data_IF_859631144497
#
_entry.id   IF_859631144497
#
_cell.length_a   1.000
_cell.length_b   1.000
_cell.length_c   1.000
_cell.angle_alpha   90.00
_cell.angle_beta   90.00
_cell.angle_gamma   90.00
#
_symmetry.space_group_name_H-M   'P 1'
#
loop_
_entity.id
_entity.type
_entity.pdbx_description
1 polymer ?
#
# COMPACT_ATOMS: atom_id res chain seq x y z
N UNK A 1 -6.39 -8.82 -1.93
CA UNK A 1 -7.14 -8.46 -0.32
C UNK A 1 -8.27 -9.04 0.37
N UNK A 2 -8.72 -9.40 1.77
CA UNK A 2 -9.71 -9.86 2.08
C UNK A 2 -9.78 -8.95 3.65
N UNK A 3 -10.89 -9.50 4.71
CA UNK A 3 -11.39 -9.49 6.08
C UNK A 3 -10.89 -9.76 7.08
N UNK A 4 -9.74 -10.84 6.28
CA UNK A 4 -9.23 -11.67 7.32
C UNK A 4 -7.39 -11.87 7.11
N UNK A 5 -7.04 -12.45 8.02
CA UNK A 5 -5.58 -12.87 7.08
C UNK A 5 -5.76 -14.55 6.60
N UNK A 6 -6.74 -15.28 7.41
CA UNK A 6 -6.87 -16.64 6.77
C UNK A 6 -7.29 -16.22 5.24
N UNK A 7 -7.95 -15.23 4.87
CA UNK A 7 -8.77 -14.92 3.61
C UNK A 7 -7.33 -14.63 2.79
N UNK A 8 -6.93 -13.52 2.94
CA UNK A 8 -5.26 -12.77 2.62
C UNK A 8 -4.69 -14.07 2.18
N UNK A 9 -4.36 -14.91 3.12
CA UNK A 9 -3.24 -16.13 3.38
C UNK A 9 -3.85 -17.15 1.62
N UNK A 10 -5.37 -17.45 1.67
CA UNK A 10 -5.49 -18.60 0.69
C UNK A 10 -5.58 -17.41 -0.68
N UNK A 11 -6.19 -16.42 -0.63
CA UNK A 11 -6.16 -16.03 -2.05
C UNK A 11 -4.65 -15.23 -2.94
N UNK A 12 -3.43 -15.29 -1.47
CA UNK A 12 -2.69 -15.10 -2.36
C UNK A 12 -1.84 -16.74 -2.88
N UNK A 13 -1.88 -17.24 -1.92
CA UNK A 13 -2.10 -18.63 -2.43
C UNK A 13 -2.14 -18.97 -4.09
N UNK A 14 -3.58 -19.03 -4.37
CA UNK A 14 -4.32 -19.25 -5.29
C UNK A 14 -3.78 -18.26 -6.71
N UNK A 15 -3.37 -17.37 -6.37
CA UNK A 15 -2.78 -16.32 -7.68
C UNK A 15 -1.47 -16.91 -7.94
N UNK A 16 -0.55 -17.32 -7.48
CA UNK A 16 0.83 -17.62 -7.45
C UNK A 16 1.04 -18.32 -9.05
N UNK A 17 2.12 -18.57 -9.53
CA UNK A 17 2.27 -19.60 -10.39
C UNK A 17 3.29 -20.52 -9.53
N UNK A 18 2.83 -21.46 -10.54
CA UNK A 18 3.47 -23.06 -9.90
C UNK A 18 4.97 -23.15 -9.76
N UNK A 19 6.25 -22.32 -9.84
CA UNK A 19 7.58 -21.88 -9.19
C UNK A 19 7.32 -21.62 -7.89
N UNK A 20 6.78 -19.95 -7.72
CA UNK A 20 6.80 -19.49 -6.85
C UNK A 20 5.90 -19.95 -5.67
N UNK A 21 4.44 -20.98 -6.10
CA UNK A 21 3.99 -21.85 -4.99
C UNK A 21 4.46 -23.03 -4.19
N UNK A 22 5.39 -23.53 -5.42
CA UNK A 22 6.69 -24.63 -5.44
C UNK A 22 7.50 -24.25 -4.24
N UNK A 23 7.16 -22.97 -4.03
CA UNK A 23 8.74 -22.40 -2.88
C UNK A 23 7.66 -22.64 -1.37
N UNK A 24 6.63 -22.73 -1.46
CA UNK A 24 5.87 -22.59 -0.17
C UNK A 24 5.81 -24.08 0.78
N UNK A 25 5.85 -23.81 1.88
CA UNK A 25 5.98 -25.21 2.69
C UNK A 25 4.43 -25.74 2.64
N UNK A 26 4.31 -26.91 3.01
CA UNK A 26 3.43 -27.88 2.47
C UNK A 26 1.96 -27.60 2.99
N UNK A 27 1.53 -26.42 4.02
CA UNK A 27 0.56 -25.96 4.09
C UNK A 27 0.37 -24.47 3.97
N UNK A 28 1.24 -24.51 2.68
CA UNK A 28 1.16 -22.90 2.38
C UNK A 28 1.49 -21.65 2.69
N UNK A 29 0.79 -20.97 2.99
CA UNK A 29 0.88 -19.39 3.62
C UNK A 29 0.03 -19.32 5.14
N UNK A 30 -0.60 -20.85 5.42
CA UNK A 30 -0.96 -20.65 6.60
C UNK A 30 0.35 -21.40 7.79
N UNK A 31 1.01 -22.26 6.91
CA UNK A 31 2.64 -22.58 7.71
C UNK A 31 3.17 -21.46 8.59
N UNK A 32 3.01 -19.84 7.91
CA UNK A 32 3.54 -18.60 8.75
C UNK A 32 2.44 -17.93 9.53
N UNK A 33 1.68 -18.82 10.17
CA UNK A 33 0.53 -17.88 10.91
C UNK A 33 0.72 -18.02 12.65
N UNK A 34 1.04 -17.14 13.16
CA UNK A 34 1.34 -16.63 14.26
C UNK A 34 0.48 -15.97 14.99
N UNK A 35 0.10 -16.37 16.37
CA UNK A 35 -0.62 -15.43 17.83
C UNK A 35 0.27 -14.28 18.51
N UNK A 36 1.31 -14.33 18.16
CA UNK A 36 2.76 -13.91 18.83
C UNK A 36 3.86 -13.08 18.01
N UNK A 37 4.42 -12.40 18.50
CA UNK A 37 5.57 -10.94 17.36
C UNK A 37 6.37 -11.38 18.13
N UNK A 38 6.70 -12.34 18.75
CA UNK A 38 8.19 -13.44 18.86
C UNK A 38 8.85 -13.37 17.72
N UNK A 39 10.32 -12.94 17.86
CA UNK A 39 11.22 -13.19 16.75
C UNK A 39 10.50 -12.12 15.66
N UNK A 40 10.06 -11.39 15.74
CA UNK A 40 9.67 -9.94 14.44
C UNK A 40 11.06 -8.49 15.18
N UNK A 41 11.86 -8.22 14.05
CA UNK A 41 12.15 -7.06 14.61
C UNK A 41 10.97 -6.07 13.43
N UNK A 42 10.93 -5.15 14.39
CA UNK A 42 9.96 -4.58 13.41
C UNK A 42 10.76 -2.58 13.50
N UNK A 43 10.64 -2.25 12.23
CA UNK A 43 11.46 -0.90 12.59
C UNK A 43 9.75 0.59 12.23
N UNK A 44 9.69 1.23 12.98
CA UNK A 44 8.23 1.59 12.68
C UNK A 44 9.03 3.21 12.62
N UNK A 45 8.57 3.94 11.23
CA UNK A 45 8.58 5.37 10.89
C UNK A 45 8.33 6.53 11.63
N UNK A 46 8.51 7.66 11.52
CA UNK A 46 8.20 8.62 12.64
C UNK A 46 6.82 9.16 11.76
N UNK A 47 4.99 9.00 12.35
CA UNK A 47 4.03 9.33 11.53
C UNK A 47 3.69 10.53 11.32
N UNK A 48 4.68 11.59 11.66
CA UNK A 48 4.20 13.09 11.67
C UNK A 48 4.96 13.44 10.45
N UNK A 49 6.03 12.32 10.07
CA UNK A 49 6.93 12.80 8.87
C UNK A 49 6.37 12.23 7.67
N UNK A 50 5.57 10.90 8.16
CA UNK A 50 5.16 10.15 7.15
C UNK A 50 3.41 10.56 6.58
N UNK A 51 3.50 11.75 6.64
CA UNK A 51 1.82 11.50 6.18
C UNK A 51 1.95 12.42 4.62
N UNK A 52 0.44 12.31 3.78
CA UNK A 52 0.75 13.01 2.93
C UNK A 52 1.11 14.08 2.40
N UNK A 53 1.39 14.42 1.55
CA UNK A 53 1.97 16.25 1.32
C UNK A 53 0.54 16.61 1.19
N UNK A 54 0.94 17.99 2.02
CA UNK A 54 -0.58 19.52 1.78
C UNK A 54 -0.94 19.37 0.66
N UNK A 55 -0.60 19.12 -0.40
CA UNK A 55 -1.33 19.38 -2.15
C UNK A 55 -2.15 17.78 -2.32
N UNK A 56 -1.88 16.68 -1.95
CA UNK A 56 -2.81 16.02 -1.73
C UNK A 56 -4.04 15.60 -0.72
N UNK A 57 -3.38 15.59 0.40
CA UNK A 57 -4.25 16.22 1.81
C UNK A 57 -3.90 16.46 2.83
N UNK A 58 -4.58 17.13 3.99
CA UNK A 58 -4.47 17.55 5.01
C UNK A 58 -5.53 16.83 6.07
N UNK A 59 -5.25 16.67 6.81
CA UNK A 59 -5.84 15.57 7.99
C UNK A 59 -6.15 16.91 8.92
N UNK A 60 -7.07 16.89 9.29
CA UNK A 60 -7.52 17.82 10.89
C UNK A 60 -6.37 17.46 11.99
N UNK A 61 -6.73 18.49 12.93
CA UNK A 61 -5.41 18.12 14.29
C UNK A 61 -6.03 16.93 15.32
N UNK A 62 -7.69 16.95 14.72
CA UNK A 62 -8.41 15.79 15.97
C UNK A 62 -7.96 14.58 14.92
N UNK A 63 -7.99 14.49 13.39
CA UNK A 63 -7.09 13.38 13.04
C UNK A 63 -5.82 12.68 13.50
N UNK A 64 -5.16 13.69 12.83
CA UNK A 64 -3.40 14.00 13.77
C UNK A 64 -3.59 13.05 15.07
N UNK A 65 -4.35 13.82 15.79
CA UNK A 65 -4.03 12.88 17.62
C UNK A 65 -4.92 11.72 17.09
N UNK A 66 -5.66 11.45 16.73
CA UNK A 66 -6.61 9.92 16.83
C UNK A 66 -5.49 8.96 16.13
N UNK A 67 -4.99 9.57 15.25
CA UNK A 67 -3.65 8.32 14.59
C UNK A 67 -2.66 8.31 15.21
N UNK A 68 -1.56 9.07 15.63
CA UNK A 68 -0.73 9.14 16.40
C UNK A 68 -0.34 8.61 17.69
N UNK A 69 -1.86 8.66 18.45
CA UNK A 69 -2.12 8.20 19.40
C UNK A 69 -2.28 6.23 19.29
N UNK A 70 -3.37 6.07 18.45
CA UNK A 70 -3.43 4.30 18.07
C UNK A 70 -1.96 4.17 17.68
N UNK A 71 -0.87 4.67 16.62
CA UNK A 71 -0.03 4.29 16.06
C UNK A 71 0.92 4.31 16.99
N UNK A 72 1.21 5.17 18.15
CA UNK A 72 2.28 4.89 19.23
C UNK A 72 2.02 3.48 19.70
N UNK A 73 0.64 3.59 20.49
CA UNK A 73 0.17 2.65 21.51
C UNK A 73 0.18 1.26 20.73
N UNK A 74 -0.63 0.93 19.25
CA UNK A 74 0.02 -0.44 18.66
C UNK A 74 1.62 -0.29 18.14
N UNK A 75 2.64 0.59 18.67
CA UNK A 75 3.81 0.16 18.59
C UNK A 75 4.47 -0.48 20.38
N UNK A 76 3.75 0.23 21.18
CA UNK A 76 4.26 -0.12 22.25
C UNK A 76 3.28 -1.15 22.53
N UNK A 77 2.30 -1.75 22.34
CA UNK A 77 1.69 -2.84 21.94
C UNK A 77 2.10 -4.04 21.84
N UNK A 78 2.60 -4.25 20.54
CA UNK A 78 3.46 -5.02 19.79
C UNK A 78 4.76 -5.46 20.55
N UNK A 79 5.73 -3.93 21.07
CA UNK A 79 6.98 -4.64 21.78
C UNK A 79 6.54 -5.28 23.23
N UNK A 80 5.29 -5.09 23.49
CA UNK A 80 5.15 -5.75 25.28
C UNK A 80 4.95 -7.42 24.77
N UNK A 81 4.17 -7.69 23.72
CA UNK A 81 3.65 -8.72 22.98
C UNK A 81 5.27 -9.66 22.24
N UNK A 82 6.42 -8.93 22.46
CA UNK A 82 7.14 -10.05 22.17
C UNK A 82 8.09 -9.61 21.21
N UNK A 83 7.50 -8.23 20.05
CA UNK A 83 8.70 -7.75 18.77
C UNK A 83 10.08 -7.04 19.24
N UNK A 84 10.69 -6.73 18.72
CA UNK A 84 11.80 -6.08 18.69
C UNK A 84 11.61 -5.37 18.34
N UNK A 85 11.59 -4.03 18.76
CA UNK A 85 11.30 -2.81 18.11
C UNK A 85 12.03 -1.42 17.94
N UNK A 86 12.02 -0.97 16.89
CA UNK A 86 13.37 0.49 16.50
C UNK A 86 12.29 1.33 15.97
N UNK A 87 12.39 2.75 16.49
CA UNK A 87 11.67 3.74 16.30
C UNK A 87 12.20 5.00 16.79
N UNK A 88 12.54 6.41 16.09
CA UNK A 88 11.74 5.91 14.40
C UNK A 88 13.27 5.37 13.76
N UNK A 89 12.81 4.85 12.62
CA UNK A 89 13.32 4.42 11.10
C UNK A 89 13.27 5.24 10.18
N UNK A 90 14.18 5.86 9.50
CA UNK A 90 14.17 7.07 8.22
C UNK A 90 14.29 6.04 6.84
N UNK A 91 13.03 6.14 6.33
CA UNK A 91 13.09 5.76 5.25
C UNK A 91 13.36 7.00 3.89
N UNK A 92 13.41 6.84 2.98
CA UNK A 92 13.30 8.15 1.69
C UNK A 92 11.72 8.25 1.03
N UNK A 93 11.50 9.59 1.06
CA UNK A 93 9.87 9.86 0.73
C UNK A 93 10.32 9.37 -0.80
N UNK A 94 9.08 8.88 -1.69
CA UNK A 94 9.20 9.10 -2.89
C UNK A 94 8.90 9.81 -3.75
N UNK A 95 9.10 10.29 -4.63
CA UNK A 95 8.60 11.16 -5.57
C UNK A 95 8.66 10.50 -7.27
N UNK A 96 7.63 10.09 -8.13
CA UNK A 96 7.47 9.60 -9.01
C UNK A 96 6.10 9.63 -9.93
N UNK A 97 6.34 9.87 -10.81
CA UNK A 97 5.48 9.81 -11.71
C UNK A 97 5.91 9.45 -13.45
N UNK A 98 4.89 8.22 -14.13
CA UNK A 98 5.61 8.00 -15.57
C UNK A 98 4.45 7.38 -16.00
N UNK A 99 4.36 7.78 -17.38
CA UNK A 99 3.55 7.51 -18.62
C UNK A 99 3.72 6.39 -18.97
N UNK A 100 4.91 6.27 -19.52
CA UNK A 100 5.46 4.51 -20.34
C UNK A 100 4.24 3.25 -19.88
N UNK A 101 4.76 3.20 -18.28
CA UNK A 101 4.05 1.63 -18.23
C UNK A 101 1.92 1.72 -18.51
N UNK A 102 1.53 2.51 -19.23
CA UNK A 102 0.40 2.66 -19.68
C UNK A 102 -0.02 2.18 -20.85
N UNK A 103 1.10 2.60 -22.03
CA UNK A 103 1.21 2.57 -23.06
C UNK A 103 1.75 0.65 -23.23
N UNK A 104 2.65 0.39 -22.21
CA UNK A 104 3.01 -1.22 -22.38
C UNK A 104 1.44 -2.26 -22.13
N UNK A 105 0.88 -1.69 -20.95
CA UNK A 105 0.44 -2.30 -20.65
C UNK A 105 -1.48 -2.41 -21.81
N UNK A 106 -1.32 -1.30 -23.10
CA UNK A 106 -2.70 -1.24 -24.13
C UNK A 106 -2.07 -2.24 -25.11
N UNK A 107 -0.53 -2.50 -25.54
CA UNK A 107 -0.01 -3.56 -26.49
C UNK A 107 -0.13 -4.92 -25.97
N UNK A 108 0.31 -5.03 -24.95
CA UNK A 108 0.15 -6.73 -24.33
C UNK A 108 -0.92 -7.02 -24.17
N UNK A 109 -1.98 -6.25 -23.31
CA UNK A 109 -3.49 -6.70 -23.13
C UNK A 109 -4.47 -6.06 -23.70
N UNK A 110 -4.57 -5.46 -24.76
CA UNK A 110 -5.47 -4.94 -25.73
C UNK A 110 -5.68 -5.41 -27.18
N UNK A 111 -6.93 -6.07 -27.01
CA UNK A 111 -6.71 -6.53 -28.88
C UNK A 111 -6.77 -5.74 -30.06
N UNK A 112 -6.07 -6.07 -30.98
CA UNK A 112 -5.91 -4.91 -32.23
C UNK A 112 -7.75 -4.72 -32.97
N UNK A 113 -7.52 -3.85 -33.16
CA UNK A 113 -8.87 -3.23 -33.84
C UNK A 113 -9.93 -2.26 -32.60
N UNK A 114 -9.42 -2.32 -31.60
CA UNK A 114 -10.22 -1.55 -30.76
C UNK A 114 -10.12 -0.25 -31.00
N UNK A 115 -11.33 1.01 -30.75
CA UNK A 115 -11.25 1.51 -30.82
C UNK A 115 -10.47 2.76 -29.81
N UNK A 116 -10.00 2.49 -28.94
CA UNK A 116 -8.86 2.80 -27.59
C UNK A 116 -7.99 1.60 -28.12
N UNK A 117 -6.63 1.64 -27.59
CA UNK A 117 -5.31 1.44 -27.88
C UNK A 117 -4.28 2.07 -27.89
N UNK A 118 -4.31 2.76 -26.82
CA UNK A 118 -2.47 3.38 -26.29
C UNK A 118 -3.92 4.76 -25.31
N UNK A 119 -2.88 5.35 -24.72
CA UNK A 119 -3.66 6.53 -23.67
C UNK A 119 -3.98 7.80 -24.38
N UNK A 120 -3.71 8.14 -25.86
CA UNK A 120 -3.78 9.34 -26.84
C UNK A 120 -5.17 9.00 -26.94
N UNK A 121 -5.89 7.35 -27.52
CA UNK A 121 -6.94 7.24 -27.69
C UNK A 121 -8.08 7.12 -26.81
N UNK A 122 -8.03 6.79 -25.35
CA UNK A 122 -8.33 7.56 -24.20
C UNK A 122 -8.69 9.01 -23.76
N UNK A 123 -7.97 9.91 -24.09
CA UNK A 123 -8.45 11.14 -24.21
C UNK A 123 -8.73 11.23 -24.98
N UNK A 124 -8.53 11.27 -26.00
CA UNK A 124 -9.66 11.07 -27.63
C UNK A 124 -11.15 11.08 -27.41
N UNK A 125 -11.18 9.25 -26.76
CA UNK A 125 -12.81 8.94 -26.21
C UNK A 125 -13.35 9.66 -24.94
N UNK A 126 -12.63 10.30 -24.22
CA UNK A 126 -13.50 10.97 -22.79
C UNK A 126 -13.37 12.35 -23.54
N UNK A 127 -12.89 13.25 -24.58
CA UNK A 127 -13.09 14.42 -25.08
C UNK A 127 -14.92 14.26 -25.90
N UNK A 128 -14.71 12.63 -26.47
CA UNK A 128 -15.64 12.84 -27.55
C UNK A 128 -17.11 12.40 -26.58
N UNK A 129 -16.99 11.91 -25.79
CA UNK A 129 -17.98 11.03 -25.14
C UNK A 129 -17.82 11.94 -23.32
N UNK A 130 -17.82 13.24 -23.48
CA UNK A 130 -17.53 14.16 -22.40
C UNK A 130 -18.94 14.05 -21.40
N UNK A 131 -20.30 13.81 -21.76
CA UNK A 131 -21.07 13.96 -21.05
C UNK A 131 -21.27 12.53 -20.32
N UNK A 132 -20.61 11.65 -20.36
CA UNK A 132 -20.12 10.22 -19.48
C UNK A 132 -18.50 9.98 -18.66
N UNK A 133 -17.67 10.68 -19.64
CA UNK A 133 -16.37 10.48 -18.99
C UNK A 133 -15.86 11.40 -18.51
N UNK A 134 -16.30 12.62 -18.49
CA UNK A 134 -16.10 14.44 -18.03
C UNK A 134 -17.45 14.98 -16.81
N UNK A 135 -17.21 14.42 -15.64
CA UNK A 135 -18.89 14.61 -15.10
C UNK A 135 -18.80 15.88 -14.51
N UNK A 136 -19.91 16.76 -14.84
CA UNK A 136 -19.74 18.08 -13.92
C UNK A 136 -18.99 18.53 -12.87
N UNK A 137 -18.60 17.60 -12.01
CA UNK A 137 -18.40 17.87 -10.37
C UNK A 137 -17.31 16.95 -10.44
N UNK A 138 -15.98 16.53 -11.94
CA UNK A 138 -15.27 16.07 -11.68
C UNK A 138 -14.78 16.00 -13.38
N UNK A 139 -14.46 17.35 -14.05
CA UNK A 139 -14.73 16.84 -15.30
C UNK A 139 -12.92 17.25 -15.81
N UNK A 140 -12.46 16.59 -15.00
CA UNK A 140 -11.04 16.59 -15.45
C UNK A 140 -10.19 15.57 -15.76
N UNK A 141 -9.46 15.36 -16.89
CA UNK A 141 -8.36 14.53 -17.30
C UNK A 141 -7.01 15.20 -17.32
N UNK A 142 -6.88 15.80 -16.77
CA UNK A 142 -5.48 17.03 -16.99
C UNK A 142 -4.54 16.27 -16.58
N UNK A 143 -4.27 14.89 -16.15
CA UNK A 143 -3.15 13.94 -15.62
C UNK A 143 -2.65 13.35 -16.88
N UNK A 144 -4.16 12.51 -17.61
CA UNK A 144 -4.16 11.64 -18.91
C UNK A 144 -3.29 12.91 -20.15
N UNK A 145 -4.17 13.92 -19.97
CA UNK A 145 -3.61 14.67 -21.42
C UNK A 145 -2.13 15.37 -20.73
N UNK A 146 -1.47 15.82 -20.10
CA UNK A 146 -0.35 15.82 -19.29
C UNK A 146 0.99 14.86 -19.52
N UNK A 147 0.63 13.83 -19.44
CA UNK A 147 0.88 12.49 -20.33
C UNK A 147 0.24 12.26 -21.75
N UNK A 148 1.26 11.45 -22.68
CA UNK A 148 0.87 11.55 -24.18
C UNK A 148 1.29 13.25 -24.56
N UNK A 149 1.56 14.56 -24.03
CA UNK A 149 1.84 15.59 -24.17
C UNK A 149 3.29 15.55 -23.79
N UNK A 150 3.59 15.06 -22.70
CA UNK A 150 4.67 14.90 -22.05
C UNK A 150 5.37 13.84 -22.05
N UNK A 151 5.11 12.77 -23.21
CA UNK A 151 6.28 11.47 -23.12
C UNK A 151 8.02 11.80 -23.02
N UNK A 152 8.62 11.08 -21.76
CA UNK A 152 9.73 11.13 -22.38
C UNK A 152 10.51 9.96 -23.29
N UNK A 153 11.34 10.43 -23.70
CA UNK A 153 12.42 9.40 -25.02
C UNK A 153 12.70 8.45 -23.67
N UNK A 154 12.56 7.16 -24.45
CA UNK A 154 13.20 5.43 -23.84
C UNK A 154 14.66 5.69 -22.88
N UNK A 155 15.62 6.68 -23.31
CA UNK A 155 16.46 6.83 -22.39
C UNK A 155 16.26 7.32 -21.55
N UNK A 156 15.33 8.62 -21.08
CA UNK A 156 15.04 8.95 -20.10
C UNK A 156 13.79 8.43 -18.73
N UNK A 157 12.89 7.59 -19.69
CA UNK A 157 12.38 6.85 -19.29
C UNK A 157 13.42 5.31 -18.34
N UNK A 158 14.55 4.98 -18.84
CA UNK A 158 15.21 4.14 -18.18
C UNK A 158 16.18 4.44 -17.75
N UNK A 159 16.33 5.83 -17.49
CA UNK A 159 17.18 6.50 -16.26
C UNK A 159 16.54 6.77 -15.48
N UNK A 160 14.92 7.27 -15.35
CA UNK A 160 14.43 7.73 -14.46
C UNK A 160 13.82 6.21 -13.67
N UNK A 161 13.71 5.16 -13.97
CA UNK A 161 13.29 3.68 -13.88
C UNK A 161 14.13 3.47 -12.89
N UNK A 162 15.95 3.45 -13.74
CA UNK A 162 16.62 2.92 -12.64
C UNK A 162 17.57 4.15 -11.44
N UNK A 163 16.85 5.40 -11.37
CA UNK A 163 16.82 6.35 -10.02
C UNK A 163 15.56 5.68 -9.22
N UNK A 164 14.56 5.55 -9.53
CA UNK A 164 13.68 5.08 -8.75
C UNK A 164 13.86 3.39 -8.03
N UNK A 165 14.48 2.84 -9.19
CA UNK A 165 14.53 1.48 -8.05
C UNK A 165 15.98 1.68 -7.38
N UNK A 166 17.18 2.55 -8.12
CA UNK A 166 18.08 2.96 -6.72
C UNK A 166 17.91 3.74 -5.50
N UNK A 167 16.69 4.79 -5.66
CA UNK A 167 16.36 5.18 -4.40
C UNK A 167 15.50 4.78 -3.40
N UNK A 168 14.65 3.68 -3.98
CA UNK A 168 13.72 3.32 -3.13
C UNK A 168 13.85 2.08 -2.85
N UNK A 169 13.93 0.92 -3.82
CA UNK A 169 14.91 -0.32 -3.63
C UNK A 169 15.86 0.00 -2.36
N UNK A 170 16.95 0.54 -3.12
CA UNK A 170 18.83 -0.10 -2.63
C UNK A 170 19.31 0.76 -1.40
N UNK A 171 18.96 2.45 -1.85
CA UNK A 171 19.34 3.35 -0.98
C UNK A 171 18.06 3.54 0.17
N UNK A 172 16.86 2.91 0.15
CA UNK A 172 15.79 3.21 0.99
C UNK A 172 15.51 1.88 1.84
N UNK A 173 14.28 0.92 1.58
CA UNK A 173 14.29 -0.26 2.35
C UNK A 173 14.88 -0.95 2.58
N UNK A 174 15.52 -1.59 1.28
CA UNK A 174 16.82 -2.65 1.45
C UNK A 174 17.60 -2.21 2.58
N UNK A 175 18.25 -0.64 2.31
CA UNK A 175 19.51 0.06 3.42
C UNK A 175 18.58 0.02 5.08
N UNK A 176 17.78 0.14 5.18
CA UNK A 176 16.71 0.28 6.72
C UNK A 176 16.63 -0.90 6.93
N UNK A 177 15.80 -2.35 6.23
CA UNK A 177 15.92 -3.19 6.88
C UNK A 177 17.57 -3.99 6.77
N UNK A 178 18.40 -3.93 6.50
CA UNK A 178 20.16 -3.86 6.52
C UNK A 178 20.53 -3.43 7.70
N UNK A 179 20.47 -1.78 7.69
CA UNK A 179 21.23 -1.75 8.66
C UNK A 179 20.76 -1.62 10.04
N UNK A 180 19.28 -1.57 10.30
CA UNK A 180 18.81 -2.13 11.12
C UNK A 180 18.36 -3.79 11.54
N UNK A 181 18.82 -4.36 10.92
CA UNK A 181 18.27 -6.17 10.78
C UNK A 181 17.28 -6.14 10.97
N UNK A 182 15.87 -5.51 10.25
CA UNK A 182 14.57 -6.06 10.39
C UNK A 182 13.94 -6.84 9.39
N UNK A 183 13.14 -7.36 10.24
CA UNK A 183 12.36 -8.01 9.09
C UNK A 183 11.10 -7.32 8.55
N UNK A 184 10.39 -6.50 9.34
CA UNK A 184 9.25 -5.43 8.57
C UNK A 184 9.97 -4.39 8.90
N UNK A 185 8.94 -3.33 8.36
CA UNK A 185 8.94 -1.93 8.46
C UNK A 185 7.25 -1.36 8.50
N UNK A 186 7.50 -0.66 9.50
CA UNK A 186 5.77 -0.28 9.50
C UNK A 186 6.07 1.09 8.81
N UNK A 187 4.57 1.65 8.79
CA UNK A 187 4.50 3.12 8.35
C UNK A 187 2.72 3.06 8.69
N UNK A 188 2.25 4.58 8.46
CA UNK A 188 0.67 4.76 8.20
C UNK A 188 0.46 4.71 6.94
N UNK A 189 -0.86 3.49 7.04
CA UNK A 189 -1.79 3.45 5.44
C UNK A 189 -1.89 4.60 4.77
N UNK A 190 -2.06 5.35 5.80
CA UNK A 190 -2.24 6.35 4.99
C UNK A 190 -1.85 7.85 4.79
N UNK A 191 -0.15 6.84 3.71
CA UNK A 191 0.82 8.25 3.57
C UNK A 191 1.38 7.21 2.56
N UNK A 192 2.48 8.31 1.92
CA UNK A 192 2.81 7.84 0.17
C UNK A 192 3.84 6.60 0.29
N UNK A 193 3.93 5.39 1.52
CA UNK A 193 4.32 4.19 1.92
C UNK A 193 3.91 3.40 0.31
N UNK A 194 2.61 2.93 -0.16
CA UNK A 194 2.84 2.48 -1.40
C UNK A 194 3.47 2.33 -2.54
N UNK A 195 3.48 4.22 -2.76
CA UNK A 195 4.59 4.80 -3.61
C UNK A 195 5.97 4.27 -3.35
N UNK A 196 6.82 3.40 -2.02
CA UNK A 196 8.15 3.70 -1.90
C UNK A 196 7.82 1.64 -2.15
N UNK A 197 6.75 1.30 -1.67
CA UNK A 197 6.72 -0.17 -2.23
C UNK A 197 6.65 -0.88 -3.50
N UNK A 198 5.61 -0.03 -4.17
CA UNK A 198 5.89 -0.27 -5.91
C UNK A 198 7.28 0.07 -6.40
N UNK A 199 7.78 1.35 -5.99
CA UNK A 199 9.06 2.01 -6.66
C UNK A 199 10.45 0.74 -5.78
N UNK A 200 10.55 0.07 -4.81
CA UNK A 200 11.02 -0.12 -4.16
C UNK A 200 10.94 -1.99 -5.12
N UNK A 201 9.60 -2.49 -5.15
CA UNK A 201 9.15 -4.12 -5.79
C UNK A 201 8.89 -5.04 -4.42
N UNK A 202 8.69 -4.34 -3.37
CA UNK A 202 9.03 -5.21 -2.37
C UNK A 202 7.76 -5.01 -1.58
N UNK A 203 7.22 -6.08 -1.20
CA UNK A 203 6.05 -6.84 -0.63
C UNK A 203 5.32 -5.92 0.39
N UNK A 204 4.10 -5.38 0.40
CA UNK A 204 3.37 -4.67 1.51
C UNK A 204 2.15 -5.21 1.62
N UNK A 205 1.78 -5.22 2.93
CA UNK A 205 0.81 -5.95 3.58
C UNK A 205 0.12 -4.30 4.58
N UNK A 206 -1.82 -4.78 4.49
CA UNK A 206 -1.79 -3.84 5.85
C UNK A 206 -2.85 -4.68 6.79
N UNK A 207 -2.81 -4.03 8.05
CA UNK A 207 -3.80 -4.25 9.17
C UNK A 207 -4.63 -3.49 9.65
N UNK A 208 -5.81 -3.28 10.18
CA UNK A 208 -6.47 -2.36 10.49
C UNK A 208 -6.53 -1.90 11.93
N UNK A 209 -6.01 -0.81 12.14
CA UNK A 209 -5.23 -0.19 12.93
C UNK A 209 -6.61 0.93 13.92
N UNK A 210 -7.29 1.17 13.12
CA UNK A 210 -8.13 2.14 14.23
C UNK A 210 -9.54 2.92 13.27
N UNK A 211 -10.18 3.43 13.45
CA UNK A 211 -10.67 4.55 13.00
C UNK A 211 -10.88 6.25 13.29
N UNK A 212 -11.39 6.97 12.42
CA UNK A 212 -11.98 8.27 13.10
C UNK A 212 -12.93 8.67 13.24
N UNK A 213 -13.29 9.06 14.60
CA UNK A 213 -14.06 9.32 15.28
C UNK A 213 -13.84 11.38 14.90
N UNK A 214 -14.15 11.85 13.63
CA UNK A 214 -14.32 13.20 13.92
C UNK A 214 -15.75 13.67 14.02
N UNK A 215 -16.07 15.34 14.50
CA UNK A 215 -17.70 15.21 15.22
C UNK A 215 -18.37 15.84 13.14
N UNK A 216 -19.45 14.95 13.62
CA UNK A 216 -20.24 15.36 11.97
C UNK A 216 -19.93 14.78 10.84
N UNK A 217 -18.85 13.42 11.06
CA UNK A 217 -18.70 12.53 9.59
C UNK A 217 -19.02 11.32 10.12
N UNK A 218 -19.18 10.40 9.24
CA UNK A 218 -18.75 9.07 8.96
C UNK A 218 -17.54 8.82 9.53
N UNK A 219 -17.49 7.77 10.35
CA UNK A 219 -16.42 7.00 11.03
C UNK A 219 -15.36 5.87 10.00
N UNK A 220 -14.08 6.33 9.69
CA UNK A 220 -13.67 6.18 8.41
C UNK A 220 -12.15 5.40 9.07
N UNK A 221 -12.36 4.07 8.65
CA UNK A 221 -10.80 3.55 8.95
C UNK A 221 -9.78 3.91 9.08
N UNK A 222 -8.56 3.42 9.14
CA UNK A 222 -7.31 3.63 9.11
C UNK A 222 -6.23 2.44 9.56
N UNK A 223 -5.14 2.12 9.12
CA UNK A 223 -4.11 0.86 8.90
C UNK A 223 -2.53 1.43 9.41
N UNK A 224 -2.26 0.38 9.42
CA UNK A 224 -0.63 0.60 9.18
C UNK A 224 -0.23 -0.40 7.92
N UNK A 225 0.79 -0.10 7.07
CA UNK A 225 1.47 -0.60 6.59
C UNK A 225 2.61 -1.44 6.71
N UNK A 226 2.73 -2.56 6.66
CA UNK A 226 3.15 -3.16 6.75
C UNK A 226 4.46 -4.07 5.62
N UNK A 227 5.94 -3.31 5.16
CA UNK A 227 7.11 -4.06 4.44
C UNK A 227 7.73 -4.98 4.42
N UNK A 228 8.40 -5.47 3.73
CA UNK A 228 9.26 -6.78 3.84
C UNK A 228 10.37 -7.07 2.85
N UNK A 229 11.00 -7.63 2.94
CA UNK A 229 11.97 -8.40 1.58
C UNK A 229 11.45 -8.84 0.73
N UNK A 230 12.28 -8.81 -0.44
CA UNK A 230 11.53 -9.81 -1.62
C UNK A 230 11.36 -11.36 -1.26
N UNK A 231 9.80 -11.99 -1.65
CA UNK A 231 9.62 -13.03 -1.17
C UNK A 231 9.26 -13.56 0.08
N UNK A 232 9.55 -12.45 1.51
CA UNK A 232 9.16 -12.62 2.23
C UNK A 232 7.64 -12.26 2.77
N UNK A 233 6.96 -12.30 2.06
CA UNK A 233 5.12 -12.61 2.52
C UNK A 233 5.19 -13.56 3.44
N UNK A 234 5.74 -14.57 3.63
CA UNK A 234 5.63 -15.42 4.84
C UNK A 234 5.75 -15.05 5.83
N UNK A 235 6.32 -14.02 6.24
CA UNK A 235 7.15 -12.55 7.51
C UNK A 235 5.69 -11.27 7.11
N UNK A 236 5.28 -11.41 5.92
CA UNK A 236 4.09 -10.52 6.36
C UNK A 236 2.97 -10.63 6.69
N UNK A 237 2.67 -12.28 6.43
CA UNK A 237 1.38 -13.57 7.38
C UNK A 237 1.52 -13.46 8.39
N UNK A 238 2.85 -13.69 8.70
CA UNK A 238 3.03 -13.91 10.29
C UNK A 238 2.95 -12.71 11.26
N UNK A 239 3.29 -11.87 10.66
CA UNK A 239 2.84 -10.09 11.17
C UNK A 239 1.68 -9.92 11.09
N UNK A 240 0.38 -10.18 10.24
CA UNK A 240 -1.20 -9.78 9.89
C UNK A 240 -1.35 -10.89 11.13
N UNK A 241 -1.22 -12.29 10.77
CA UNK A 241 -1.68 -13.10 12.10
C UNK A 241 -1.86 -12.56 13.70
N UNK A 242 -0.54 -12.26 14.00
CA UNK A 242 -0.36 -11.68 15.07
C UNK A 242 -1.13 -10.30 15.34
N UNK A 243 -0.83 -9.55 14.59
CA UNK A 243 -1.82 -8.35 15.15
C UNK A 243 -3.45 -8.68 15.22
N UNK A 244 -4.11 -9.92 13.76
CA UNK A 244 -5.01 -9.96 14.01
C UNK A 244 -5.62 -11.07 15.58
N UNK A 245 -4.32 -11.70 16.27
CA UNK A 245 -4.69 -12.63 17.16
C UNK A 245 -4.89 -11.43 18.11
N UNK A 246 -4.30 -10.33 18.37
CA UNK A 246 -3.88 -9.39 19.37
C UNK A 246 -4.67 -7.93 19.63
N UNK A 247 -5.13 -7.45 18.21
CA UNK A 247 -5.77 -6.17 18.81
C UNK A 247 -7.05 -6.64 17.78
N UNK A 248 -8.09 -5.56 18.80
CA UNK A 248 -9.45 -4.92 18.29
C UNK A 248 -10.23 -5.70 16.72
N UNK A 249 -11.18 -7.02 16.98
CA UNK A 249 -11.64 -7.26 15.13
C UNK A 249 -12.02 -6.12 14.63
N UNK A 250 -11.89 -5.88 13.50
CA UNK A 250 -12.26 -5.37 12.37
C UNK A 250 -13.85 -4.63 12.02
N UNK A 251 -14.30 -3.18 12.77
CA UNK A 251 -15.04 -3.33 12.74
C UNK A 251 -16.07 -3.38 11.70
N UNK A 252 -17.20 -3.27 11.52
CA UNK A 252 -18.61 -3.38 10.57
C UNK A 252 -18.81 -1.91 10.38
N UNK A 253 -18.68 -1.05 9.10
CA UNK A 253 -19.30 0.04 8.69
C UNK A 253 -20.42 0.53 9.03
N UNK A 254 -21.08 1.28 10.12
CA UNK A 254 -22.51 1.72 10.57
C UNK A 254 -23.49 1.46 9.64
N UNK A 255 -23.41 1.64 8.82
CA UNK A 255 -24.50 1.79 7.44
C UNK A 255 -24.72 0.18 6.98
N UNK A 256 -23.69 -0.80 6.98
CA UNK A 256 -24.31 -2.41 7.03
C UNK A 256 -25.14 -2.60 7.96
N UNK A 257 -24.65 -2.26 9.11
CA UNK A 257 -25.14 -2.48 10.27
C UNK A 257 -26.81 -2.19 10.59
N UNK A 258 -26.96 -1.16 10.18
CA UNK A 258 -28.57 -0.12 9.94
C UNK A 258 -29.19 -1.53 9.13
N UNK A 259 -28.73 -1.96 8.00
CA UNK A 259 -29.75 -3.06 6.99
C UNK A 259 -30.37 -3.71 7.66
N UNK A 260 -28.94 -4.82 8.14
CA UNK A 260 -29.72 -5.89 9.35
C UNK A 260 -30.41 -6.07 10.54
N UNK A 261 -31.01 -4.31 10.65
CA UNK A 261 -32.34 -4.48 11.52
C UNK A 261 -33.52 -4.40 11.09
N UNK A 262 -33.96 -4.65 9.69
CA UNK A 262 -35.27 -4.15 9.37
C UNK A 262 -35.54 -5.34 8.45
#
# INVERSE_FOLDING_TARGET
MAKSVHDVAAATEAILDLPARAKLPVDGYRSFFSTSFNGLRLGFVDPAVWRFPPDLWVPSEEAKKQHDAAYHEAREKMQSLGAEVIYPVTLPQPSYEHEETANEFFRDFVKPGTQVHDLASVVEFNKKHAEKCLPKDAPDQSWLVRAVENRPSEAQYRDAFQHMLQVGRDQGLRKVLDEHNLDVVIAPMDSPVCSLSTASGYPISNVPLGRYHLKGQLSRPFGLAALARPEAEGTLIKFMSAFEANFPARVIPEQLLSETRN
#
